data_IF_356664706827
#
_entry.id   IF_356664706827
#
_cell.length_a   1.000
_cell.length_b   1.000
_cell.length_c   1.000
_cell.angle_alpha   90.00
_cell.angle_beta   90.00
_cell.angle_gamma   90.00
#
_symmetry.space_group_name_H-M   'P 1'
#
loop_
_entity.id
_entity.type
_entity.pdbx_description
1 polymer ?
#
# COMPACT_ATOMS: atom_id res chain seq x y z
N UNK A 1 60.48 -23.65 23.10
CA UNK A 1 60.31 -22.35 23.80
C UNK A 1 59.58 -21.95 22.75
N UNK A 2 58.59 -21.41 23.51
CA UNK A 2 57.17 -20.98 23.02
C UNK A 2 57.42 -19.37 22.43
N UNK A 3 56.58 -18.98 20.89
CA UNK A 3 55.29 -18.38 20.77
C UNK A 3 56.37 -16.74 20.03
N UNK A 4 55.69 -17.35 18.60
CA UNK A 4 55.85 -15.44 17.57
C UNK A 4 53.83 -15.50 17.71
N UNK A 5 53.65 -14.08 18.18
CA UNK A 5 52.55 -13.62 17.67
C UNK A 5 52.13 -13.14 16.28
N UNK A 6 51.21 -12.98 16.06
CA UNK A 6 50.38 -12.15 15.14
C UNK A 6 48.75 -12.65 14.69
N UNK A 7 47.80 -12.09 15.46
CA UNK A 7 46.38 -11.99 14.45
C UNK A 7 46.42 -12.05 13.20
N UNK A 8 45.28 -13.22 12.68
CA UNK A 8 45.17 -12.95 11.22
C UNK A 8 43.79 -13.55 10.89
N UNK A 9 42.92 -12.63 10.53
CA UNK A 9 41.74 -13.13 10.33
C UNK A 9 41.23 -14.15 9.73
N UNK A 10 40.45 -15.03 9.95
CA UNK A 10 39.25 -15.87 9.27
C UNK A 10 39.18 -15.67 7.94
N UNK A 11 39.74 -15.44 7.41
CA UNK A 11 39.98 -15.34 5.79
C UNK A 11 38.48 -16.00 5.31
N UNK A 12 37.16 -15.22 4.97
CA UNK A 12 36.19 -16.19 4.80
C UNK A 12 36.52 -15.42 2.83
N UNK A 13 36.67 -16.34 2.29
CA UNK A 13 37.08 -16.17 0.25
C UNK A 13 35.42 -15.46 -0.05
N UNK A 14 35.54 -14.05 -0.33
CA UNK A 14 34.39 -13.15 -0.63
C UNK A 14 34.53 -13.51 -2.41
N UNK A 15 33.41 -13.96 -2.56
CA UNK A 15 33.64 -14.35 -4.14
C UNK A 15 33.97 -12.92 -5.14
N UNK A 16 34.44 -13.13 -6.60
CA UNK A 16 34.27 -11.48 -6.96
C UNK A 16 32.90 -11.24 -7.56
N UNK A 17 32.49 -9.81 -7.56
CA UNK A 17 31.47 -9.73 -7.97
C UNK A 17 31.52 -9.36 -9.09
N UNK A 18 30.68 -10.34 -9.69
CA UNK A 18 30.07 -10.63 -11.61
C UNK A 18 30.16 -9.21 -12.39
N UNK A 19 30.53 -9.33 -13.77
CA UNK A 19 29.87 -8.04 -14.90
C UNK A 19 28.57 -7.91 -14.53
N UNK A 20 28.00 -6.65 -14.77
CA UNK A 20 26.44 -6.46 -14.53
C UNK A 20 26.14 -6.62 -15.74
N UNK A 21 25.20 -7.45 -16.06
CA UNK A 21 24.55 -8.04 -17.15
C UNK A 21 22.80 -7.60 -16.72
N UNK A 22 22.21 -6.27 -16.45
CA UNK A 22 20.84 -6.07 -16.36
C UNK A 22 21.19 -4.33 -16.65
N UNK A 23 20.27 -3.90 -17.21
CA UNK A 23 19.69 -2.47 -17.41
C UNK A 23 18.19 -2.22 -16.45
N UNK A 24 18.28 -0.89 -16.29
CA UNK A 24 17.23 -0.31 -15.60
C UNK A 24 16.85 0.34 -16.92
N UNK A 25 14.93 0.27 -17.54
CA UNK A 25 14.37 1.02 -18.13
C UNK A 25 13.39 1.82 -17.35
N UNK A 26 13.30 2.80 -18.41
CA UNK A 26 11.82 3.61 -17.56
C UNK A 26 11.27 3.10 -17.63
N UNK A 27 10.77 2.88 -16.15
CA UNK A 27 9.20 3.05 -16.11
C UNK A 27 8.50 4.12 -14.86
N UNK A 28 8.09 4.90 -14.72
CA UNK A 28 7.14 6.16 -13.87
C UNK A 28 6.85 4.74 -13.12
N UNK A 29 7.63 4.89 -11.98
CA UNK A 29 7.16 4.25 -11.01
C UNK A 29 5.37 3.95 -10.42
N UNK A 30 4.72 5.54 -10.77
CA UNK A 30 3.58 6.19 -10.50
C UNK A 30 2.93 5.56 -11.66
N UNK A 31 1.62 5.29 -11.37
CA UNK A 31 0.04 5.04 -11.78
C UNK A 31 -0.73 6.06 -11.59
N UNK A 32 -1.53 6.85 -12.40
CA UNK A 32 -2.59 7.82 -12.00
C UNK A 32 -3.94 6.97 -12.53
N UNK A 33 -4.04 6.51 -11.36
CA UNK A 33 -5.57 6.16 -11.15
C UNK A 33 -7.03 7.06 -11.47
N UNK A 34 -7.63 7.03 -11.87
CA UNK A 34 -8.84 7.56 -12.62
C UNK A 34 -9.88 6.93 -12.33
N UNK A 35 -11.15 6.75 -11.11
CA UNK A 35 -12.46 6.66 -10.81
C UNK A 35 -13.66 7.92 -11.31
N UNK A 36 -14.74 7.17 -11.16
CA UNK A 36 -15.91 7.50 -11.75
C UNK A 36 -16.69 7.26 -11.11
N UNK A 37 -17.93 7.49 -10.70
CA UNK A 37 -19.57 7.36 -9.77
C UNK A 37 -20.63 7.81 -10.07
N UNK A 38 -21.77 8.02 -9.78
CA UNK A 38 -22.85 8.40 -9.78
C UNK A 38 -22.85 9.73 -8.65
N UNK A 39 -22.12 9.65 -8.08
CA UNK A 39 -21.85 10.68 -7.28
C UNK A 39 -20.20 10.69 -6.51
N UNK A 40 -19.70 11.61 -5.80
CA UNK A 40 -18.34 11.33 -5.22
C UNK A 40 -18.19 10.53 -4.82
N UNK A 41 -19.02 10.68 -3.32
CA UNK A 41 -19.24 8.93 -3.16
C UNK A 41 -18.54 7.61 -2.97
N UNK A 42 -18.92 6.94 -4.20
CA UNK A 42 -19.29 6.28 -5.32
C UNK A 42 -17.74 6.32 -6.03
N UNK A 43 -17.05 7.46 -6.02
CA UNK A 43 -15.62 7.84 -6.58
C UNK A 43 -15.00 7.53 -6.02
N UNK A 44 -14.61 7.83 -4.50
CA UNK A 44 -13.91 7.68 -3.61
C UNK A 44 -13.76 5.94 -3.31
N UNK A 45 -14.87 5.30 -3.02
CA UNK A 45 -14.86 4.22 -3.14
C UNK A 45 -14.17 3.69 -3.87
N UNK A 46 -14.76 3.89 -5.46
CA UNK A 46 -13.94 3.29 -6.67
C UNK A 46 -12.56 3.80 -6.56
N UNK A 47 -11.86 4.31 -6.62
CA UNK A 47 -10.60 4.83 -6.49
C UNK A 47 -9.55 3.98 -5.23
N UNK A 48 -10.36 4.27 -4.15
CA UNK A 48 -9.73 3.05 -3.26
C UNK A 48 -9.82 1.64 -3.32
N UNK A 49 -11.10 1.11 -4.27
CA UNK A 49 -10.94 -0.40 -4.96
C UNK A 49 -9.51 -0.71 -5.70
N UNK A 50 -9.81 0.27 -6.88
CA UNK A 50 -8.31 0.30 -8.20
C UNK A 50 -7.36 1.12 -7.21
N UNK A 51 -6.97 1.49 -6.22
CA UNK A 51 -5.62 1.18 -5.56
C UNK A 51 -5.55 -0.28 -5.10
N UNK A 52 -6.21 -1.41 -4.79
CA UNK A 52 -6.11 -2.65 -4.15
C UNK A 52 -5.74 -3.40 -5.60
N UNK A 53 -6.86 -3.27 -6.40
CA UNK A 53 -6.57 -3.95 -7.85
C UNK A 53 -5.49 -3.88 -8.09
N UNK A 54 -4.71 -2.63 -8.79
CA UNK A 54 -3.76 -2.61 -8.88
C UNK A 54 -2.35 -3.10 -8.41
N UNK A 55 -2.36 -3.13 -7.21
CA UNK A 55 -1.49 -3.62 -6.18
C UNK A 55 -1.45 -5.12 -5.94
N UNK A 56 -2.95 -5.85 -6.12
CA UNK A 56 -2.84 -7.52 -6.14
C UNK A 56 -3.00 -8.21 -7.52
N UNK A 57 -2.60 -9.40 -7.62
CA UNK A 57 -2.81 -10.23 -8.72
C UNK A 57 -4.07 -11.34 -8.63
N UNK A 58 -4.55 -11.74 -7.77
CA UNK A 58 -5.79 -12.06 -7.73
C UNK A 58 -6.83 -11.67 -6.46
N UNK A 59 -7.42 -10.23 -7.24
CA UNK A 59 -7.98 -9.61 -6.45
C UNK A 59 -9.48 -10.28 -6.43
N UNK A 60 -9.84 -11.01 -7.04
CA UNK A 60 -11.39 -11.50 -7.64
C UNK A 60 -11.65 -12.80 -6.64
N UNK A 61 -10.45 -13.36 -6.10
CA UNK A 61 -10.13 -14.35 -4.73
C UNK A 61 -10.57 -13.95 -3.28
N UNK A 62 -10.52 -12.73 -3.14
CA UNK A 62 -10.90 -12.26 -1.80
C UNK A 62 -12.34 -12.58 -1.30
N UNK A 63 -12.96 -13.19 -0.09
CA UNK A 63 -13.92 -13.84 0.15
C UNK A 63 -14.32 -12.46 1.12
N UNK A 64 -15.50 -12.36 1.51
CA UNK A 64 -16.15 -10.83 2.28
C UNK A 64 -16.57 -11.32 4.11
N UNK A 65 -15.32 -12.32 4.87
CA UNK A 65 -16.19 -12.92 5.81
C UNK A 65 -16.24 -11.49 7.46
N UNK A 66 -14.56 -11.04 7.22
CA UNK A 66 -14.23 -9.52 8.30
C UNK A 66 -14.44 -8.68 7.91
N UNK A 67 -14.74 -7.55 8.48
CA UNK A 67 -14.93 -6.17 8.13
C UNK A 67 -13.51 -5.25 8.91
N UNK A 68 -13.15 -4.03 8.45
CA UNK A 68 -12.01 -3.07 9.06
C UNK A 68 -12.50 -1.68 8.07
N UNK A 69 -12.54 -1.19 9.62
CA UNK A 69 -12.77 0.32 9.39
C UNK A 69 -11.98 1.22 9.60
N UNK A 70 -11.64 1.90 8.80
CA UNK A 70 -10.73 3.26 8.67
C UNK A 70 -11.67 4.90 8.61
N UNK A 71 -10.77 5.81 9.20
CA UNK A 71 -11.36 7.18 9.47
C UNK A 71 -10.30 8.14 8.99
N UNK A 72 -10.33 9.20 8.45
CA UNK A 72 -9.80 10.18 8.08
C UNK A 72 -9.89 11.62 7.77
N UNK A 73 -9.27 12.30 8.22
CA UNK A 73 -9.64 13.80 8.19
C UNK A 73 -8.75 14.48 7.21
N UNK A 74 -9.61 15.23 6.25
CA UNK A 74 -8.33 16.53 5.81
C UNK A 74 -8.95 17.92 5.87
N UNK A 75 -7.67 18.83 5.18
CA UNK A 75 -8.49 20.59 5.65
C UNK A 75 -8.51 20.74 4.49
N UNK A 76 -9.23 20.33 3.14
CA UNK A 76 -9.83 19.88 1.92
C UNK A 76 -10.03 18.73 1.34
N UNK A 77 -10.64 18.88 0.02
CA UNK A 77 -11.23 17.37 -0.06
C UNK A 77 -9.69 17.17 -1.26
N UNK A 78 -9.27 17.65 -1.33
CA UNK A 78 -7.87 16.81 -1.91
C UNK A 78 -6.84 16.08 -0.66
N UNK A 79 -6.52 16.78 0.28
CA UNK A 79 -5.88 16.64 1.76
C UNK A 79 -7.15 14.80 1.98
N UNK A 80 -8.05 15.06 2.02
CA UNK A 80 -9.32 14.51 2.55
C UNK A 80 -8.67 12.57 1.61
N UNK A 81 -8.80 13.04 0.50
CA UNK A 81 -8.65 12.09 -0.46
C UNK A 81 -7.49 11.43 -0.22
N UNK A 82 -6.25 12.52 -0.07
CA UNK A 82 -5.22 11.71 0.09
C UNK A 82 -4.72 11.06 1.65
N UNK A 83 -5.53 11.48 2.70
CA UNK A 83 -5.34 10.60 3.69
C UNK A 83 -6.12 9.35 3.78
N UNK A 84 -7.45 9.30 3.17
CA UNK A 84 -8.50 8.19 2.90
C UNK A 84 -7.22 7.32 2.39
N UNK A 85 -6.95 7.44 1.54
CA UNK A 85 -6.19 6.54 0.48
C UNK A 85 -4.86 5.79 0.94
N UNK A 86 -4.36 7.13 2.07
CA UNK A 86 -3.08 6.83 2.68
C UNK A 86 -3.67 6.06 4.34
N UNK A 87 -4.37 6.01 5.02
CA UNK A 87 -5.02 5.18 5.71
C UNK A 87 -5.07 3.55 5.20
N UNK A 88 -6.16 3.67 4.22
CA UNK A 88 -6.45 2.42 3.81
C UNK A 88 -4.92 1.33 3.01
N UNK A 89 -3.74 1.92 2.60
CA UNK A 89 -2.55 2.16 2.04
C UNK A 89 -1.64 1.32 3.01
N UNK A 90 -2.19 2.40 4.61
CA UNK A 90 -1.26 1.62 5.82
C UNK A 90 -2.06 0.36 6.46
N UNK A 91 -3.52 0.00 6.07
CA UNK A 91 -4.20 -1.18 6.53
C UNK A 91 -3.60 -1.98 5.91
N UNK A 92 -2.95 -1.81 4.37
CA UNK A 92 -2.76 -2.77 3.69
C UNK A 92 -1.61 -3.34 4.13
N UNK A 93 -0.61 -2.43 4.77
CA UNK A 93 0.94 -2.31 4.83
C UNK A 93 1.07 -3.01 6.44
N UNK A 94 0.20 -2.76 7.63
CA UNK A 94 0.34 -3.28 9.09
C UNK A 94 -0.34 -4.95 9.05
N UNK A 95 0.27 -5.74 9.94
CA UNK A 95 -0.23 -6.60 10.43
C UNK A 95 -1.67 -6.77 10.60
N UNK A 96 -2.70 -7.56 10.01
CA UNK A 96 -2.60 -8.81 8.94
C UNK A 96 -2.26 -8.60 7.67
N UNK A 97 -2.15 -7.59 7.09
CA UNK A 97 -1.89 -7.33 5.24
C UNK A 97 -3.47 -7.37 4.60
N UNK A 98 -4.14 -6.17 5.07
CA UNK A 98 -5.37 -6.49 4.86
C UNK A 98 -5.91 -5.71 3.29
N UNK A 99 -6.47 -6.45 2.38
CA UNK A 99 -6.81 -6.06 1.09
C UNK A 99 -7.93 -6.08 0.69
N UNK A 100 -8.93 -5.05 0.92
CA UNK A 100 -10.58 -4.59 0.90
C UNK A 100 -11.22 -5.05 -0.66
N UNK A 101 -11.77 -6.17 -0.82
CA UNK A 101 -12.91 -6.70 -2.52
C UNK A 101 -13.46 -5.24 -2.20
N UNK A 102 -13.97 -4.99 -1.49
CA UNK A 102 -15.49 -4.11 -1.57
C UNK A 102 -15.14 -3.32 -0.44
N UNK A 103 -14.78 -1.53 -0.70
CA UNK A 103 -15.13 -0.47 0.40
C UNK A 103 -16.38 0.54 0.18
N UNK A 104 -16.60 0.86 1.18
CA UNK A 104 -18.33 1.60 1.52
C UNK A 104 -17.48 2.95 2.42
N UNK A 105 -18.34 3.60 2.01
CA UNK A 105 -17.98 5.17 2.69
C UNK A 105 -19.76 5.19 3.32
N UNK A 106 -19.33 4.82 4.49
CA UNK A 106 -20.88 5.07 5.93
C UNK A 106 -21.07 6.75 6.61
N UNK A 107 -19.87 7.26 6.14
CA UNK A 107 -20.13 9.00 6.74
C UNK A 107 -18.96 9.50 5.91
N UNK A 108 -19.56 10.48 5.25
CA UNK A 108 -18.69 11.49 4.26
C UNK A 108 -19.33 13.32 4.52
N UNK A 109 -18.61 13.83 5.35
CA UNK A 109 -18.78 14.84 5.86
C UNK A 109 -18.06 15.74 4.91
N UNK A 110 -17.98 16.47 4.22
CA UNK A 110 -17.91 17.55 2.83
C UNK A 110 -17.39 18.94 3.70
N UNK A 111 -18.37 19.41 4.68
CA UNK A 111 -17.82 20.88 5.04
C UNK A 111 -16.54 20.63 6.32
N UNK A 112 -17.02 19.63 6.97
CA UNK A 112 -15.50 18.99 8.06
C UNK A 112 -14.21 18.29 7.69
N UNK A 113 -14.60 18.15 6.13
CA UNK A 113 -13.51 17.45 5.33
C UNK A 113 -13.34 15.50 6.43
N UNK A 114 -14.12 14.82 6.45
CA UNK A 114 -14.63 13.85 7.33
C UNK A 114 -14.93 12.53 6.75
N UNK A 115 -14.49 11.70 6.61
CA UNK A 115 -15.20 10.32 6.21
C UNK A 115 -14.26 8.90 6.73
N UNK A 116 -15.80 8.07 7.08
CA UNK A 116 -15.83 6.92 7.28
C UNK A 116 -15.89 5.87 6.53
N UNK A 117 -15.00 4.87 6.74
CA UNK A 117 -15.43 3.51 5.25
C UNK A 117 -15.08 2.22 6.61
N UNK A 118 -15.58 1.47 5.52
CA UNK A 118 -15.46 -0.12 6.01
C UNK A 118 -15.09 -1.02 4.22
N UNK A 119 -13.98 -1.76 4.95
CA UNK A 119 -13.85 -2.45 3.85
C UNK A 119 -14.07 -4.26 4.11
N UNK A 120 -14.90 -4.72 2.96
CA UNK A 120 -14.97 -6.46 3.45
C UNK A 120 -13.70 -7.11 2.85
N UNK A 121 -12.99 -7.95 3.80
CA UNK A 121 -12.20 -8.82 3.49
C UNK A 121 -12.33 -10.31 4.00
N UNK A 122 -11.17 -11.42 3.85
CA UNK A 122 -11.40 -12.49 4.33
C UNK A 122 -10.22 -12.27 5.63
#
# INVERSE_FOLDING_TARGET
LAMSRSNGCVDREIPEIPEVKYEYLDHTADVQLHSWGIDQTEAFEQIAMAMFNYMTTNYDSVEMSEKFEIEADGHDMMSLLFHFLDEWLFAFSADPFFIPRVVKITEFDKEKFHIKSVGYVL
#
